data_IF_880512623713
#
_entry.id   IF_880512623713
#
_cell.length_a   1.000
_cell.length_b   1.000
_cell.length_c   1.000
_cell.angle_alpha   90.00
_cell.angle_beta   90.00
_cell.angle_gamma   90.00
#
_symmetry.space_group_name_H-M   'P 1'
#
loop_
_entity.id
_entity.type
_entity.pdbx_description
1 polymer ?
#
# COMPACT_ATOMS: atom_id res chain seq x y z
N UNK A 1 -23.93 -16.46 -7.75
CA UNK A 1 -23.06 -15.60 -8.35
C UNK A 1 -22.48 -15.96 -7.69
N UNK A 2 -20.70 -15.42 -9.19
CA UNK A 2 -19.02 -15.53 -7.65
C UNK A 2 -19.40 -13.90 -7.57
N UNK A 3 -18.73 -13.31 -6.53
CA UNK A 3 -18.44 -12.20 -5.83
C UNK A 3 -17.39 -11.95 -6.35
N UNK A 4 -16.60 -11.03 -6.56
CA UNK A 4 -15.05 -10.56 -6.95
C UNK A 4 -15.04 -9.75 -5.42
N UNK A 5 -13.75 -10.14 -4.78
CA UNK A 5 -13.71 -9.30 -3.80
C UNK A 5 -11.86 -8.78 -4.14
N UNK A 6 -11.81 -7.20 -4.41
CA UNK A 6 -11.01 -7.04 -4.66
C UNK A 6 -10.03 -5.54 -3.49
N UNK A 7 -8.45 -6.54 -3.06
CA UNK A 7 -8.26 -5.79 -2.21
C UNK A 7 -7.37 -4.54 -2.80
N UNK A 8 -7.29 -3.78 -2.36
CA UNK A 8 -7.04 -1.98 -3.18
C UNK A 8 -5.69 -1.80 -2.35
N UNK A 9 -5.39 -2.80 -1.54
CA UNK A 9 -4.16 -2.53 -0.41
C UNK A 9 -2.73 -2.37 -1.10
N UNK A 10 -1.74 -1.75 -0.71
CA UNK A 10 -0.64 -2.37 -1.55
C UNK A 10 -0.19 -3.58 -1.43
N UNK A 11 1.03 -4.15 -1.99
CA UNK A 11 1.62 -5.59 -2.17
C UNK A 11 2.08 -6.01 -1.29
N UNK A 12 2.66 -5.19 -0.02
CA UNK A 12 3.39 -5.72 1.42
C UNK A 12 2.32 -5.69 1.77
N UNK A 13 0.91 -5.03 2.11
CA UNK A 13 0.40 -5.36 2.90
C UNK A 13 -0.97 -6.63 2.72
N UNK A 14 -0.92 -6.75 1.61
CA UNK A 14 -1.81 -7.95 0.89
C UNK A 14 -0.94 -9.54 1.29
N UNK A 15 0.40 -9.30 0.57
CA UNK A 15 1.59 -10.58 0.87
C UNK A 15 1.72 -10.73 2.41
N UNK A 16 1.65 -9.66 3.68
CA UNK A 16 0.96 -10.25 4.77
C UNK A 16 -0.05 -10.83 5.47
N UNK A 17 -0.84 -10.65 4.46
CA UNK A 17 -1.69 -11.31 4.79
C UNK A 17 -3.35 -10.66 4.52
N UNK A 18 -4.10 -11.73 3.68
CA UNK A 18 -5.19 -11.56 2.86
C UNK A 18 -6.31 -12.11 2.88
N UNK A 19 -7.47 -11.36 2.55
CA UNK A 19 -8.49 -12.16 2.45
C UNK A 19 -8.57 -13.76 1.54
N UNK A 20 -8.89 -14.82 1.88
CA UNK A 20 -8.68 -15.82 0.70
C UNK A 20 -10.06 -15.19 -0.52
N UNK A 21 -9.61 -15.79 -1.70
CA UNK A 21 -9.76 -15.39 -2.91
C UNK A 21 -9.90 -14.05 -3.33
N UNK A 22 -9.43 -13.00 -2.64
CA UNK A 22 -8.92 -11.76 -3.22
C UNK A 22 -8.20 -11.68 -4.16
N UNK A 23 -8.36 -10.68 -4.95
CA UNK A 23 -7.96 -10.45 -5.88
C UNK A 23 -7.01 -8.87 -5.91
N UNK A 24 -5.73 -8.88 -5.54
CA UNK A 24 -5.15 -7.39 -5.49
C UNK A 24 -4.92 -6.31 -6.51
N UNK A 25 -5.55 -5.60 -6.74
CA UNK A 25 -5.22 -4.27 -7.29
C UNK A 25 -5.42 -3.39 -6.85
N UNK A 26 -3.79 -2.63 -6.13
CA UNK A 26 -4.01 -1.13 -5.68
C UNK A 26 -4.55 -0.06 -6.06
N UNK A 27 -5.16 0.78 -5.05
CA UNK A 27 -5.84 2.16 -4.97
C UNK A 27 -5.37 2.32 -6.38
N UNK A 28 -4.06 2.88 -6.37
CA UNK A 28 -3.34 3.49 -7.87
C UNK A 28 -3.35 3.45 -8.80
N UNK A 29 -3.57 2.11 -9.10
CA UNK A 29 -3.77 1.10 -10.43
C UNK A 29 -5.12 0.74 -11.05
N UNK A 30 -5.88 0.82 -9.48
CA UNK A 30 -7.31 0.37 -9.84
C UNK A 30 -8.55 1.15 -11.34
N UNK A 31 -8.38 2.32 -11.30
CA UNK A 31 -8.50 3.26 -12.45
C UNK A 31 -8.57 2.20 -13.79
N UNK A 32 -7.51 2.21 -14.29
CA UNK A 32 -6.27 2.08 -15.46
C UNK A 32 -7.10 0.20 -15.15
N UNK A 33 -6.99 -0.35 -14.26
CA UNK A 33 -6.93 -2.23 -14.17
C UNK A 33 -8.53 -2.65 -14.64
N UNK A 34 -9.21 -1.34 -13.90
CA UNK A 34 -10.48 -1.64 -14.02
C UNK A 34 -11.40 -1.35 -15.40
N UNK A 35 -10.91 -1.39 -16.57
CA UNK A 35 -11.29 -0.56 -17.60
C UNK A 35 -11.69 -1.77 -18.51
N UNK A 36 -11.48 -2.97 -18.53
CA UNK A 36 -12.20 -4.45 -18.78
C UNK A 36 -12.81 -4.88 -18.32
N UNK A 37 -13.46 -4.73 -17.22
CA UNK A 37 -14.00 -5.21 -16.25
C UNK A 37 -15.22 -5.05 -16.60
N UNK A 38 -16.19 -6.38 -16.19
CA UNK A 38 -18.03 -5.89 -16.31
C UNK A 38 -18.26 -5.17 -15.29
N UNK A 39 -19.29 -4.02 -15.36
CA UNK A 39 -19.55 -3.19 -14.95
C UNK A 39 -20.89 -3.21 -14.38
N UNK A 40 -21.63 -4.68 -14.38
CA UNK A 40 -22.63 -5.74 -14.17
C UNK A 40 -22.31 -5.93 -12.58
N UNK A 41 -21.34 -7.33 -13.04
CA UNK A 41 -20.67 -8.17 -11.88
C UNK A 41 -20.48 -7.25 -10.41
N UNK A 42 -21.27 -8.26 -9.56
CA UNK A 42 -20.73 -7.71 -7.86
C UNK A 42 -19.33 -7.64 -7.69
N UNK A 43 -18.97 -6.40 -7.38
CA UNK A 43 -17.28 -6.35 -6.43
C UNK A 43 -17.58 -6.06 -4.88
N UNK A 44 -16.58 -6.38 -4.42
CA UNK A 44 -16.95 -6.21 -3.25
C UNK A 44 -15.17 -5.76 -2.61
N UNK A 45 -15.03 -4.66 -2.05
CA UNK A 45 -14.14 -3.84 -2.03
C UNK A 45 -13.38 -4.12 -0.94
N UNK A 46 -11.75 -4.13 -0.51
CA UNK A 46 -11.65 -4.42 0.58
C UNK A 46 -10.36 -3.13 0.94
N UNK A 47 -9.95 -2.82 2.00
CA UNK A 47 -8.79 -2.29 2.66
C UNK A 47 -8.35 -2.62 3.96
N UNK A 48 -7.57 -1.48 4.38
CA UNK A 48 -7.11 -1.78 5.72
C UNK A 48 -8.49 -1.60 6.96
N UNK A 49 -8.97 -0.53 6.41
CA UNK A 49 -9.89 -0.12 7.88
C UNK A 49 -10.82 0.64 7.11
N UNK A 50 -11.22 0.50 5.44
CA UNK A 50 -12.57 1.27 4.94
C UNK A 50 -12.03 2.26 3.68
N UNK A 51 -11.37 3.10 4.43
CA UNK A 51 -11.29 4.51 3.90
C UNK A 51 -10.23 4.24 2.15
N UNK A 52 -9.85 3.65 1.96
CA UNK A 52 -9.08 3.73 0.20
C UNK A 52 -10.21 2.55 -0.35
N UNK A 53 -11.53 1.75 0.50
CA UNK A 53 -11.52 0.88 -0.44
C UNK A 53 -13.01 2.19 -0.62
N UNK A 54 -13.59 2.76 -0.06
CA UNK A 54 -14.59 3.78 -0.59
C UNK A 54 -13.97 4.45 -1.57
N UNK A 55 -12.57 4.89 -1.61
CA UNK A 55 -12.28 6.14 -2.65
C UNK A 55 -12.04 5.11 -3.49
N UNK A 56 -12.21 3.64 -3.66
CA UNK A 56 -11.69 2.91 -4.62
C UNK A 56 -13.62 3.13 -5.28
N UNK A 57 -14.69 2.62 -4.27
CA UNK A 57 -15.77 2.43 -4.72
C UNK A 57 -16.09 3.90 -5.91
N UNK A 58 -15.98 5.08 -5.39
CA UNK A 58 -16.41 5.86 -5.45
C UNK A 58 -15.29 6.58 -7.22
N UNK A 59 -14.14 6.06 -7.15
CA UNK A 59 -13.60 5.91 -8.43
C UNK A 59 -14.47 4.73 -9.31
N UNK A 60 -14.99 3.74 -9.09
CA UNK A 60 -15.84 2.58 -10.07
C UNK A 60 -16.93 2.96 -10.58
N UNK A 61 -17.19 3.84 -9.39
CA UNK A 61 -18.69 4.37 -9.13
C UNK A 61 -19.20 5.16 -10.42
N UNK A 62 -17.65 6.05 -10.59
CA UNK A 62 -17.88 7.15 -11.80
C UNK A 62 -17.45 6.48 -13.11
N UNK A 63 -17.00 5.02 -13.19
CA UNK A 63 -16.46 4.36 -14.74
C UNK A 63 -17.76 3.65 -14.69
N UNK A 64 -19.14 3.72 -14.08
CA UNK A 64 -20.67 2.79 -14.40
C UNK A 64 -20.37 1.87 -13.16
N UNK A 65 -19.52 1.49 -12.90
CA UNK A 65 -20.04 -0.02 -12.19
C UNK A 65 -21.06 0.38 -10.60
N UNK A 66 -22.07 -0.54 -10.97
CA UNK A 66 -23.59 -0.36 -10.53
C UNK A 66 -23.74 -1.50 -9.00
N UNK A 67 -22.49 -2.64 -8.73
CA UNK A 67 -22.79 -3.58 -7.90
C UNK A 67 -21.41 -3.54 -7.45
N UNK A 68 -21.29 -2.24 -6.26
CA UNK A 68 -19.92 -1.80 -5.71
C UNK A 68 -20.28 -2.01 -4.10
N UNK A 69 -20.05 -3.29 -3.12
CA UNK A 69 -19.86 -3.56 -1.64
C UNK A 69 -18.93 -2.38 -1.05
N UNK A 70 -18.30 -2.03 -0.11
CA UNK A 70 -17.25 -2.14 1.10
C UNK A 70 -17.27 -2.73 2.08
N UNK A 71 -16.42 -3.62 2.58
CA UNK A 71 -16.30 -4.24 3.15
C UNK A 71 -16.05 -3.19 4.76
N UNK A 72 -16.78 -3.42 5.42
CA UNK A 72 -16.95 -2.51 6.62
C UNK A 72 -15.84 -3.69 7.58
N UNK A 73 -15.43 -1.79 8.46
CA UNK A 73 -14.41 -2.36 9.42
C UNK A 73 -12.78 -2.53 8.24
N UNK A 74 -12.66 -2.70 7.03
CA UNK A 74 -11.55 -3.24 6.21
C UNK A 74 -11.30 -5.40 6.52
N UNK A 75 -10.17 -5.23 6.64
CA UNK A 75 -9.90 -6.53 6.97
C UNK A 75 -9.21 -6.79 8.51
N UNK A 76 -8.82 -5.39 8.79
CA UNK A 76 -8.63 -5.38 10.57
C UNK A 76 -10.38 -5.62 10.94
N UNK A 77 -11.48 -5.51 10.53
CA UNK A 77 -12.58 -5.84 11.70
C UNK A 77 -12.60 -7.94 11.08
N UNK A 78 -12.27 -7.90 10.26
CA UNK A 78 -12.04 -9.36 10.07
C UNK A 78 -11.28 -10.17 10.60
N UNK A 79 -10.08 -9.36 10.77
CA UNK A 79 -8.97 -10.37 11.97
C UNK A 79 -9.53 -10.11 12.91
N UNK A 80 -10.00 -9.00 13.87
CA UNK A 80 -10.52 -8.79 15.09
C UNK A 80 -11.65 -9.77 15.19
N UNK A 81 -12.65 -10.31 14.08
CA UNK A 81 -13.54 -11.57 14.38
C UNK A 81 -13.21 -13.06 14.57
N UNK A 82 -11.55 -13.14 14.49
CA UNK A 82 -11.00 -14.46 14.53
C UNK A 82 -10.88 -15.18 13.34
N UNK A 83 -11.19 -14.76 12.04
CA UNK A 83 -11.29 -15.59 10.88
C UNK A 83 -10.16 -15.31 9.90
N UNK A 84 -9.67 -16.65 9.52
CA UNK A 84 -8.66 -16.75 8.81
C UNK A 84 -7.75 -16.00 7.77
N UNK A 85 -6.85 -15.22 7.45
CA UNK A 85 -5.89 -14.56 6.82
C UNK A 85 -4.96 -15.64 5.57
N UNK A 86 -5.24 -15.41 4.37
CA UNK A 86 -3.77 -16.06 3.61
C UNK A 86 -2.91 -15.43 3.40
N UNK A 87 -1.98 -15.98 3.51
CA UNK A 87 -0.69 -15.19 3.12
C UNK A 87 0.03 -15.87 1.94
N UNK A 88 0.85 -14.84 1.53
CA UNK A 88 1.21 -15.04 -0.23
C UNK A 88 2.44 -15.84 0.20
N UNK A 89 2.75 -16.83 -0.73
CA UNK A 89 3.61 -17.81 -0.60
C UNK A 89 5.03 -16.83 -0.99
N UNK A 90 5.17 -15.62 -1.65
CA UNK A 90 6.44 -14.61 -1.69
C UNK A 90 6.18 -13.33 -1.24
N UNK A 91 6.65 -13.01 -0.35
CA UNK A 91 6.98 -11.66 0.52
C UNK A 91 7.77 -10.84 0.55
N UNK A 92 7.05 -9.25 0.19
CA UNK A 92 8.41 -8.31 0.11
C UNK A 92 8.50 -8.02 1.50
N UNK A 93 9.60 -7.20 1.93
CA UNK A 93 10.44 -6.47 2.74
C UNK A 93 8.45 -5.59 3.37
N UNK A 94 8.28 -5.30 4.57
CA UNK A 94 7.22 -4.43 5.07
C UNK A 94 7.60 -3.09 4.66
N UNK A 95 6.73 -2.21 4.01
CA UNK A 95 6.93 -0.79 3.48
C UNK A 95 7.73 -0.28 4.75
N UNK A 96 7.29 -0.58 6.52
CA UNK A 96 8.27 -0.01 7.28
C UNK A 96 9.57 -0.43 7.48
N UNK A 97 9.97 -1.99 6.96
CA UNK A 97 11.35 -2.13 7.24
C UNK A 97 12.10 -1.35 5.89
N UNK A 98 11.37 -1.37 4.63
CA UNK A 98 11.90 -0.63 3.47
C UNK A 98 12.74 0.66 3.79
N UNK A 99 11.40 1.33 4.46
CA UNK A 99 11.42 2.68 4.67
C UNK A 99 12.35 3.21 5.75
N UNK A 100 12.87 2.13 6.93
CA UNK A 100 13.90 2.41 7.91
C UNK A 100 15.11 2.40 7.54
N UNK A 101 15.26 1.31 6.96
CA UNK A 101 16.41 0.93 5.94
C UNK A 101 17.07 2.16 4.91
N UNK A 102 16.49 2.58 4.38
CA UNK A 102 16.05 3.33 3.43
C UNK A 102 16.74 4.66 4.22
N UNK A 103 15.74 5.14 5.02
CA UNK A 103 15.83 6.34 5.82
C UNK A 103 17.30 6.55 6.53
N UNK A 104 17.31 5.34 7.22
CA UNK A 104 18.79 5.76 8.02
C UNK A 104 20.15 5.15 7.19
N UNK A 105 19.79 4.69 5.91
CA UNK A 105 20.89 4.75 4.74
C UNK A 105 21.39 5.90 4.42
N UNK A 106 20.35 6.54 4.39
CA UNK A 106 20.47 7.83 3.76
C UNK A 106 21.27 9.16 4.60
N UNK A 107 20.81 8.57 6.04
CA UNK A 107 20.83 9.36 7.51
C UNK A 107 22.40 9.20 7.31
N UNK A 108 22.68 8.08 7.14
CA UNK A 108 24.49 7.51 7.87
C UNK A 108 25.32 7.61 6.10
N UNK A 109 24.79 8.30 5.56
CA UNK A 109 25.41 8.68 4.37
C UNK A 109 26.13 10.12 4.09
N UNK A 110 24.39 10.94 4.54
CA UNK A 110 24.90 12.28 4.39
C UNK A 110 25.89 12.55 5.52
N UNK A 111 25.34 11.83 7.18
CA UNK A 111 26.72 12.62 8.25
C UNK A 111 27.71 12.00 7.91
N UNK A 112 27.88 10.90 7.36
CA UNK A 112 29.39 10.27 6.96
C UNK A 112 30.01 11.31 6.12
N UNK A 113 29.59 11.65 4.50
CA UNK A 113 29.85 12.77 3.91
C UNK A 113 30.19 13.85 4.42
N UNK A 114 29.60 14.54 5.53
CA UNK A 114 29.47 15.73 6.74
C UNK A 114 31.17 15.40 7.37
N UNK A 115 31.42 14.22 7.68
CA UNK A 115 32.79 14.13 8.53
C UNK A 115 34.05 14.25 7.22
N UNK A 116 33.37 13.54 5.96
CA UNK A 116 34.57 13.39 5.29
C UNK A 116 35.17 14.19 4.62
N UNK A 117 33.55 15.17 4.01
CA UNK A 117 33.60 16.08 2.72
C UNK A 117 33.94 17.58 3.00
N UNK A 118 32.12 18.04 3.65
CA UNK A 118 32.08 19.29 3.79
C UNK A 118 30.73 19.08 4.95
N UNK A 119 30.94 20.13 5.56
CA UNK A 119 30.15 20.32 6.86
C UNK A 119 28.00 20.26 6.07
N UNK A 120 28.35 20.87 4.71
CA UNK A 120 27.44 20.97 4.11
C UNK A 120 26.28 20.04 3.72
N UNK A 121 26.89 18.71 3.90
CA UNK A 121 26.19 17.22 3.87
C UNK A 121 25.17 16.95 5.43
N UNK A 122 25.92 17.98 6.56
CA UNK A 122 25.12 17.71 7.27
C UNK A 122 23.12 18.19 7.94
N UNK A 123 23.28 19.29 6.10
CA UNK A 123 22.02 19.70 5.93
C UNK A 123 21.29 18.69 5.40
N UNK A 124 21.30 17.70 4.74
CA UNK A 124 20.74 16.49 3.64
C UNK A 124 21.05 15.85 5.06
N UNK A 125 21.29 15.31 6.09
CA UNK A 125 20.79 14.31 7.18
C UNK A 125 19.51 15.11 8.23
N UNK A 126 19.81 16.73 8.11
CA UNK A 126 18.53 17.51 8.83
C UNK A 126 17.74 16.99 8.01
N UNK A 127 17.60 17.40 6.50
CA UNK A 127 16.25 17.46 5.74
C UNK A 127 15.38 16.19 6.05
N UNK A 128 16.43 14.73 5.94
CA UNK A 128 15.76 13.75 6.11
C UNK A 128 14.92 13.49 7.54
N UNK A 129 16.01 13.41 8.58
CA UNK A 129 15.32 13.81 10.06
C UNK A 129 14.06 14.39 10.10
N UNK A 130 14.08 15.58 9.42
CA UNK A 130 12.69 16.92 9.32
C UNK A 130 11.48 16.00 8.58
N UNK A 131 12.29 15.53 7.72
CA UNK A 131 11.05 14.73 6.43
C UNK A 131 10.57 13.40 7.67
N UNK A 132 10.82 12.43 8.06
CA UNK A 132 10.61 11.47 9.36
C UNK A 132 9.81 12.07 10.02
N UNK A 133 10.20 13.25 11.13
CA UNK A 133 9.34 14.18 12.35
C UNK A 133 7.72 14.31 11.18
N UNK A 134 8.10 14.50 10.24
CA UNK A 134 7.02 15.23 9.75
C UNK A 134 6.05 13.80 8.90
N UNK A 135 6.77 13.21 8.87
CA UNK A 135 5.66 11.82 8.47
C UNK A 135 4.95 11.42 9.72
N UNK A 136 5.92 11.17 10.93
CA UNK A 136 5.05 11.04 11.92
C UNK A 136 4.01 11.61 12.10
N UNK A 137 3.75 13.04 12.12
CA UNK A 137 2.87 13.90 12.60
C UNK A 137 1.48 13.63 11.65
N UNK A 138 1.93 13.45 10.11
CA UNK A 138 0.61 13.69 9.19
C UNK A 138 0.03 12.41 8.64
N UNK A 139 0.78 11.09 9.15
CA UNK A 139 0.74 9.78 8.58
C UNK A 139 0.89 10.00 7.59
N UNK A 140 1.52 10.81 6.58
CA UNK A 140 1.74 10.59 5.65
C UNK A 140 3.37 10.33 5.24
N UNK A 141 3.91 9.38 4.12
CA UNK A 141 5.54 9.34 4.14
C UNK A 141 5.49 9.06 2.58
N UNK A 142 6.31 9.96 2.06
CA UNK A 142 6.63 9.85 0.80
C UNK A 142 7.49 8.71 0.36
N UNK A 143 8.66 8.93 1.23
CA UNK A 143 9.30 7.62 1.02
C UNK A 143 8.94 6.13 0.79
N UNK A 144 7.50 5.98 1.62
CA UNK A 144 6.48 4.83 1.43
C UNK A 144 6.27 4.78 -0.04
N UNK A 145 5.35 5.68 -0.66
CA UNK A 145 4.52 6.05 -1.82
C UNK A 145 5.44 5.82 -2.75
N UNK A 146 7.16 6.40 -2.54
CA UNK A 146 7.97 6.01 -3.69
C UNK A 146 8.92 4.87 -3.89
N UNK A 147 8.89 4.26 -2.49
CA UNK A 147 9.55 2.95 -2.39
C UNK A 147 7.87 1.91 -2.81
N UNK A 148 6.76 2.16 -2.78
CA UNK A 148 5.90 1.55 -3.76
C UNK A 148 5.86 1.05 -5.03
N UNK A 149 6.38 2.26 -5.50
CA UNK A 149 6.72 1.79 -7.08
C UNK A 149 7.97 1.13 -8.00
N UNK A 150 9.11 0.92 -6.74
CA UNK A 150 9.71 -0.41 -7.01
C UNK A 150 9.45 -1.68 -7.46
N UNK A 151 10.35 -2.32 -8.66
CA UNK A 151 9.84 -3.39 -9.01
C UNK A 151 9.60 -4.86 -7.86
N UNK A 152 10.23 -4.57 -7.08
CA UNK A 152 9.99 -5.82 -5.95
C UNK A 152 8.77 -5.60 -5.28
N UNK A 153 8.20 -4.05 -5.04
CA UNK A 153 6.43 -4.40 -4.73
C UNK A 153 5.41 -4.51 -5.73
N UNK A 154 5.86 -5.06 -7.26
CA UNK A 154 4.84 -5.07 -8.45
C UNK A 154 3.65 -6.13 -7.60
N UNK A 155 2.53 -5.45 -7.72
CA UNK A 155 1.54 -6.25 -7.59
C UNK A 155 0.93 -7.56 -8.22
N UNK A 156 1.89 -7.90 -9.53
CA UNK A 156 1.46 -8.79 -10.59
C UNK A 156 1.87 -9.96 -9.94
N UNK A 157 3.27 -9.70 -9.01
CA UNK A 157 3.84 -11.03 -7.65
C UNK A 157 3.36 -11.54 -6.98
N UNK A 158 1.91 -11.36 -6.93
CA UNK A 158 0.97 -11.25 -5.44
C UNK A 158 0.08 -12.76 -5.95
N UNK A 159 -0.48 -12.28 -7.28
CA UNK A 159 -1.20 -12.84 -7.82
C UNK A 159 -0.98 -14.37 -9.11
N UNK A 160 0.59 -14.08 -8.73
CA UNK A 160 1.56 -14.88 -9.82
C UNK A 160 1.71 -16.62 -8.87
#
# INVERSE_FOLDING_TARGET
MNVRLIDVREYPEYANGHLENSELVPLGTLDKASDGWDRVAPLTLVCRSGRRAEEARETLARKGFKALTVLHGGIQAWMDSGKPLTVAAKKPWSMERQVRVAAGSLVLAFFGLGLLSSRKFFAGAALVGAGLVYAGVSDTCMMASLLGRMPWNDPKKANA
#
